data_IF_930312119287
#
_entry.id   IF_930312119287
#
_cell.length_a   1.000
_cell.length_b   1.000
_cell.length_c   1.000
_cell.angle_alpha   90.00
_cell.angle_beta   90.00
_cell.angle_gamma   90.00
#
_symmetry.space_group_name_H-M   'P 1'
#
loop_
_entity.id
_entity.type
_entity.pdbx_description
1 polymer ?
#
# COMPACT_ATOMS: atom_id res chain seq x y z
N UNK A 1 18.60 24.63 10.79
CA UNK A 1 17.16 25.43 11.72
C UNK A 1 16.44 24.38 10.66
N UNK A 2 15.90 23.19 11.13
CA UNK A 2 14.41 22.82 10.50
C UNK A 2 13.16 23.56 10.88
N UNK A 3 12.84 24.45 10.09
CA UNK A 3 11.65 25.28 10.07
C UNK A 3 10.35 24.12 10.49
N UNK A 4 9.45 24.97 11.59
CA UNK A 4 7.86 24.45 11.46
C UNK A 4 6.94 23.95 10.26
N UNK A 5 7.82 24.64 9.01
CA UNK A 5 7.18 24.32 7.85
C UNK A 5 6.87 22.76 7.11
N UNK A 6 7.71 22.20 7.27
CA UNK A 6 7.53 20.76 6.69
C UNK A 6 6.84 19.56 7.74
N UNK A 7 5.95 19.68 7.63
CA UNK A 7 4.67 18.95 8.99
C UNK A 7 4.88 17.54 8.14
N UNK A 8 4.61 17.17 6.69
CA UNK A 8 4.39 16.14 6.05
C UNK A 8 5.51 15.71 5.76
N UNK A 9 6.53 16.13 5.59
CA UNK A 9 7.94 15.21 5.08
C UNK A 9 7.96 14.91 6.89
N UNK A 10 8.28 15.63 7.81
CA UNK A 10 8.75 15.40 8.67
C UNK A 10 8.05 14.28 9.97
N UNK A 11 6.48 13.64 9.22
CA UNK A 11 6.11 12.52 9.52
C UNK A 11 6.16 11.37 9.06
N UNK A 12 6.88 11.75 7.56
CA UNK A 12 7.46 10.85 6.48
C UNK A 12 8.53 10.50 7.45
N UNK A 13 9.23 11.33 7.73
CA UNK A 13 10.48 10.63 8.64
C UNK A 13 11.04 10.09 9.68
N UNK A 14 9.34 9.76 10.40
CA UNK A 14 9.32 8.53 10.91
C UNK A 14 9.83 7.56 10.47
N UNK A 15 9.97 7.28 9.13
CA UNK A 15 10.61 6.12 8.64
C UNK A 15 9.58 4.88 8.15
N UNK A 16 10.08 4.70 6.80
CA UNK A 16 8.88 3.43 6.59
C UNK A 16 9.37 1.97 6.87
N UNK A 17 9.08 1.30 7.48
CA UNK A 17 9.00 0.22 7.58
C UNK A 17 8.45 -0.75 6.17
N UNK A 18 9.64 -1.95 6.01
CA UNK A 18 9.86 -2.34 4.60
C UNK A 18 8.30 -3.53 4.65
N UNK A 19 7.70 -3.61 3.51
CA UNK A 19 6.99 -4.98 2.89
C UNK A 19 7.50 -6.45 3.91
N UNK A 20 7.91 -6.78 4.78
CA UNK A 20 8.45 -7.91 4.91
C UNK A 20 7.54 -9.29 5.42
N UNK A 21 6.19 -8.91 5.49
CA UNK A 21 5.52 -10.11 6.00
C UNK A 21 5.54 -11.39 4.71
N UNK A 22 5.21 -12.03 5.03
CA UNK A 22 4.98 -13.68 4.32
C UNK A 22 3.82 -13.26 3.54
N UNK A 23 2.72 -12.50 3.26
CA UNK A 23 1.98 -12.23 2.42
C UNK A 23 2.42 -11.03 1.19
N UNK A 24 3.47 -10.28 2.24
CA UNK A 24 4.02 -9.19 1.20
C UNK A 24 5.04 -10.09 0.08
N UNK A 25 5.77 -10.80 0.60
CA UNK A 25 6.68 -11.33 -0.29
C UNK A 25 6.14 -12.02 -1.10
N UNK A 26 5.13 -12.90 -0.59
CA UNK A 26 4.03 -14.24 -1.57
C UNK A 26 3.74 -12.77 -2.99
N UNK A 27 3.28 -11.98 -2.50
CA UNK A 27 2.64 -10.92 -3.36
C UNK A 27 3.49 -10.52 -4.42
N UNK A 28 4.74 -9.99 -3.72
CA UNK A 28 5.74 -9.66 -4.95
C UNK A 28 6.17 -10.47 -5.19
N UNK A 29 6.69 -11.90 -4.81
CA UNK A 29 7.16 -13.10 -5.75
C UNK A 29 6.40 -13.02 -7.19
N UNK A 30 5.03 -13.67 -6.47
CA UNK A 30 3.84 -14.22 -7.45
C UNK A 30 4.03 -13.21 -8.09
N UNK A 31 3.93 -12.02 -8.02
CA UNK A 31 3.35 -10.76 -9.55
C UNK A 31 4.96 -10.58 -10.08
N UNK A 32 6.12 -10.58 -9.90
CA UNK A 32 7.61 -10.85 -10.35
C UNK A 32 7.03 -11.97 -11.11
N UNK A 33 7.11 -12.90 -11.11
CA UNK A 33 7.34 -14.65 -11.41
C UNK A 33 6.78 -14.48 -12.65
N UNK A 34 5.22 -13.84 -12.43
CA UNK A 34 3.70 -13.97 -13.45
C UNK A 34 4.63 -13.29 -14.71
N UNK A 35 4.86 -11.86 -14.14
CA UNK A 35 5.35 -10.67 -15.12
C UNK A 35 6.96 -11.63 -16.18
N UNK A 36 7.89 -12.18 -15.67
CA UNK A 36 8.45 -13.30 -15.86
C UNK A 36 8.26 -14.11 -17.36
N UNK A 37 6.87 -15.29 -16.84
CA UNK A 37 6.30 -16.08 -17.15
C UNK A 37 5.67 -15.64 -18.70
N UNK A 38 5.28 -14.77 -18.19
CA UNK A 38 4.47 -14.10 -19.73
C UNK A 38 5.50 -13.53 -20.42
N UNK A 39 6.67 -12.31 -20.45
CA UNK A 39 7.43 -12.25 -20.45
C UNK A 39 8.64 -13.50 -21.71
N UNK A 40 8.45 -14.49 -21.15
CA UNK A 40 9.02 -15.63 -21.51
C UNK A 40 8.41 -16.35 -22.66
N UNK A 41 7.39 -16.63 -22.54
CA UNK A 41 6.15 -17.45 -23.11
C UNK A 41 6.26 -16.20 -24.65
N UNK A 42 6.57 -14.80 -24.72
CA UNK A 42 5.77 -14.13 -25.72
C UNK A 42 7.38 -14.13 -26.43
N UNK A 43 8.60 -14.28 -25.74
CA UNK A 43 9.90 -14.07 -26.35
C UNK A 43 10.01 -15.78 -26.79
N UNK A 44 9.36 -17.09 -26.66
CA UNK A 44 9.82 -17.37 -27.01
C UNK A 44 8.78 -18.11 -28.18
N UNK A 45 7.53 -17.73 -28.20
CA UNK A 45 6.89 -17.81 -29.27
C UNK A 45 7.06 -17.04 -30.23
N UNK A 46 7.68 -15.81 -30.03
CA UNK A 46 8.22 -14.89 -31.45
C UNK A 46 9.53 -15.62 -32.14
N UNK A 47 10.24 -16.03 -30.73
CA UNK A 47 11.37 -17.20 -31.68
C UNK A 47 10.84 -17.89 -32.41
N UNK A 48 10.25 -19.01 -32.01
CA UNK A 48 9.80 -20.06 -32.64
C UNK A 48 8.62 -20.04 -33.20
N UNK A 49 8.53 -18.72 -34.21
CA UNK A 49 6.93 -18.12 -35.25
C UNK A 49 7.09 -18.89 -36.33
N UNK A 50 6.15 -19.81 -36.70
CA UNK A 50 6.60 -20.82 -37.64
C UNK A 50 6.90 -22.20 -37.83
N UNK A 51 7.18 -22.04 -36.39
CA UNK A 51 7.95 -23.64 -36.36
C UNK A 51 6.84 -24.57 -35.69
N UNK A 52 5.94 -23.98 -34.35
CA UNK A 52 5.11 -24.35 -33.80
C UNK A 52 4.12 -24.65 -34.70
N UNK A 53 3.21 -25.61 -33.60
CA UNK A 53 2.07 -26.24 -34.52
C UNK A 53 0.46 -25.04 -33.78
N UNK A 54 -0.10 -24.98 -34.20
CA UNK A 54 -0.90 -24.19 -33.64
C UNK A 54 -1.48 -24.69 -31.85
N UNK A 55 -1.54 -25.90 -31.97
CA UNK A 55 -1.77 -26.83 -30.95
C UNK A 55 -0.76 -26.93 -29.63
N UNK A 56 0.99 -26.46 -30.15
CA UNK A 56 1.90 -26.57 -29.56
C UNK A 56 1.73 -24.93 -28.64
N UNK A 57 1.43 -23.78 -29.50
CA UNK A 57 1.25 -22.71 -29.39
C UNK A 57 0.22 -22.38 -28.29
N UNK A 58 -0.83 -23.06 -28.47
CA UNK A 58 -1.70 -23.08 -27.21
C UNK A 58 -1.04 -23.19 -25.48
N UNK A 59 -0.08 -24.74 -26.22
CA UNK A 59 0.28 -25.70 -24.79
C UNK A 59 1.67 -24.59 -24.21
N UNK A 60 2.10 -23.70 -25.28
CA UNK A 60 3.12 -22.57 -24.85
C UNK A 60 2.62 -21.73 -23.25
N UNK A 61 1.23 -21.34 -23.51
CA UNK A 61 0.53 -20.56 -22.65
C UNK A 61 0.47 -21.16 -21.26
N UNK A 62 0.67 -22.35 -20.74
CA UNK A 62 0.23 -23.15 -20.02
C UNK A 62 0.74 -22.29 -18.33
N UNK A 63 2.47 -22.79 -18.63
CA UNK A 63 3.11 -21.85 -17.57
C UNK A 63 2.55 -20.31 -17.07
N UNK A 64 2.25 -19.37 -18.29
CA UNK A 64 1.63 -18.27 -17.82
C UNK A 64 0.31 -18.35 -17.37
N UNK A 65 -0.33 -19.27 -17.93
CA UNK A 65 -1.78 -19.48 -17.39
C UNK A 65 -2.18 -20.01 -15.88
N UNK A 66 -0.71 -21.15 -15.57
CA UNK A 66 -0.75 -21.45 -14.12
C UNK A 66 -0.35 -19.97 -13.04
N UNK A 67 0.96 -19.48 -13.60
CA UNK A 67 0.97 -18.16 -13.00
C UNK A 67 -0.24 -17.02 -12.50
N UNK A 68 -0.89 -16.84 -13.60
CA UNK A 68 -2.02 -16.11 -13.67
C UNK A 68 -3.02 -16.52 -12.56
N UNK A 69 -3.42 -18.12 -12.36
CA UNK A 69 -4.05 -18.59 -11.37
C UNK A 69 -3.57 -18.38 -10.02
N UNK A 70 -1.77 -18.67 -9.60
CA UNK A 70 -1.06 -18.49 -8.95
C UNK A 70 -1.45 -16.96 -8.18
N UNK A 71 -1.64 -15.76 -9.17
CA UNK A 71 -1.46 -14.27 -9.20
C UNK A 71 -2.95 -14.18 -8.67
N UNK A 72 -3.91 -14.29 -9.49
CA UNK A 72 -5.60 -14.48 -8.63
C UNK A 72 -5.27 -14.90 -6.83
N UNK A 73 -4.87 -16.16 -7.00
CA UNK A 73 -4.97 -16.62 -5.62
C UNK A 73 -4.11 -15.75 -4.72
N UNK A 74 -3.28 -15.39 -5.03
CA UNK A 74 -2.42 -14.41 -3.67
C UNK A 74 -3.28 -13.00 -3.34
N UNK A 75 -3.84 -12.35 -4.61
CA UNK A 75 -4.35 -11.15 -4.24
C UNK A 75 -5.74 -11.04 -3.73
N UNK A 76 -6.00 -12.03 -4.13
CA UNK A 76 -7.94 -12.70 -4.16
C UNK A 76 -8.30 -13.34 -2.64
N UNK A 77 -8.02 -14.39 -2.73
CA UNK A 77 -8.14 -15.27 -1.35
C UNK A 77 -6.56 -15.27 -0.18
N UNK A 78 -5.68 -14.51 -0.49
CA UNK A 78 -4.62 -14.31 0.55
C UNK A 78 -4.98 -13.11 1.35
N UNK A 79 -5.23 -13.21 2.23
CA UNK A 79 -6.25 -11.94 3.49
C UNK A 79 -5.10 -11.69 4.29
N UNK A 80 -4.42 -10.52 4.58
CA UNK A 80 -3.37 -10.23 5.47
C UNK A 80 -4.11 -10.67 7.11
N UNK A 81 -3.87 -11.94 7.43
CA UNK A 81 -4.22 -12.65 8.90
C UNK A 81 -3.51 -11.60 9.90
N UNK A 82 -2.44 -11.27 9.43
CA UNK A 82 -1.21 -10.16 10.19
C UNK A 82 -1.78 -8.44 10.40
N UNK A 83 -2.72 -8.03 10.24
CA UNK A 83 -3.33 -6.57 9.89
C UNK A 83 -3.37 -6.86 11.28
N UNK A 84 -3.67 -7.88 12.50
CA UNK A 84 -3.78 -7.37 13.67
C UNK A 84 -4.98 -6.56 13.59
N UNK A 85 -6.10 -6.98 15.08
CA UNK A 85 -7.05 -6.32 15.27
C UNK A 85 -7.12 -4.87 15.02
N UNK A 86 -7.93 -4.23 13.53
CA UNK A 86 -8.29 -2.62 13.78
C UNK A 86 -8.40 -1.89 14.38
N UNK A 87 -7.42 -0.79 14.97
CA UNK A 87 -8.06 0.07 16.39
C UNK A 87 -8.53 1.29 16.06
N UNK A 88 -9.99 1.44 16.17
CA UNK A 88 -10.74 2.12 16.38
C UNK A 88 -10.23 3.45 16.45
N UNK A 89 -10.19 4.77 15.73
CA UNK A 89 -9.70 5.97 16.13
C UNK A 89 -9.55 6.94 15.68
N UNK A 90 -9.85 8.50 16.21
CA UNK A 90 -10.07 9.90 16.22
C UNK A 90 -8.87 10.07 15.52
N UNK A 91 -8.67 10.63 14.39
CA UNK A 91 -7.64 11.54 13.39
C UNK A 91 -8.23 13.15 13.63
N UNK A 92 -8.09 14.06 14.54
CA UNK A 92 -7.63 15.24 13.92
C UNK A 92 -6.70 15.93 13.30
N UNK A 93 -7.27 16.99 12.26
CA UNK A 93 -6.71 17.60 10.73
C UNK A 93 -5.22 18.32 11.75
N UNK A 94 -4.40 18.87 11.34
CA UNK A 94 -2.66 19.61 11.86
C UNK A 94 -3.57 20.85 10.78
N UNK A 95 -2.51 21.63 11.40
CA UNK A 95 -2.51 23.19 10.77
C UNK A 95 -0.85 22.86 10.00
N UNK A 96 -0.77 22.94 8.58
CA UNK A 96 0.39 23.00 7.78
C UNK A 96 0.60 24.42 7.35
N UNK A 97 2.00 24.54 7.23
CA UNK A 97 2.33 25.79 6.33
C UNK A 97 2.53 25.51 4.73
N UNK A 98 2.71 23.74 4.63
CA UNK A 98 3.16 23.06 3.29
C UNK A 98 1.78 23.73 2.45
N UNK A 99 2.11 24.35 1.34
CA UNK A 99 0.99 24.49 0.30
C UNK A 99 0.08 23.37 0.11
N UNK A 100 -1.18 23.23 -0.21
CA UNK A 100 -2.03 21.76 -0.83
C UNK A 100 -1.41 21.25 -2.20
N UNK A 101 -1.11 22.27 -2.89
CA UNK A 101 -0.28 21.54 -4.21
C UNK A 101 1.36 20.71 -3.86
N UNK A 102 2.41 21.30 -3.40
CA UNK A 102 3.42 20.41 -2.53
C UNK A 102 2.93 18.93 -2.10
N UNK A 103 1.60 19.16 -1.07
CA UNK A 103 1.26 17.86 -0.69
C UNK A 103 0.21 16.94 -1.52
N UNK A 104 -0.01 17.24 -2.58
CA UNK A 104 -0.92 16.64 -3.73
C UNK A 104 0.26 15.35 -4.86
N UNK A 105 -0.79 14.63 -4.78
CA UNK A 105 0.01 13.34 -5.30
C UNK A 105 -1.06 13.30 -6.54
N UNK A 106 -0.24 13.44 -7.98
CA UNK A 106 -1.19 13.70 -9.05
C UNK A 106 -1.03 12.52 -9.83
N UNK A 107 -0.23 11.43 -9.68
CA UNK A 107 -0.10 10.45 -10.64
C UNK A 107 -0.50 8.92 -9.74
N UNK A 108 -0.86 8.09 -10.67
CA UNK A 108 -1.27 6.77 -9.94
C UNK A 108 -2.52 6.82 -9.50
N UNK A 109 -2.73 4.99 -9.08
CA UNK A 109 -4.10 4.94 -7.99
C UNK A 109 -4.14 5.61 -6.93
N UNK A 110 -3.17 6.49 -6.27
CA UNK A 110 -3.04 7.12 -5.14
C UNK A 110 -3.20 9.16 -5.28
N UNK A 111 -3.49 8.88 -6.06
CA UNK A 111 -3.77 10.64 -6.45
C UNK A 111 -4.50 10.84 -5.64
N UNK A 112 -4.32 12.35 -4.86
CA UNK A 112 -5.06 12.76 -3.64
C UNK A 112 -4.32 13.36 -3.02
N UNK A 113 -4.42 13.88 -1.96
CA UNK A 113 -4.18 15.14 -1.10
C UNK A 113 -4.01 14.45 0.35
N UNK A 114 -2.68 14.75 0.60
CA UNK A 114 -1.73 14.13 1.92
C UNK A 114 -2.05 15.25 2.90
N UNK A 115 -2.88 15.12 3.95
CA UNK A 115 -3.11 15.78 4.79
C UNK A 115 -2.63 15.12 6.50
N UNK A 116 -2.02 16.26 7.19
CA UNK A 116 -1.23 15.45 8.39
C UNK A 116 -2.18 15.29 9.42
N UNK A 117 -1.87 14.87 10.19
CA UNK A 117 -3.50 14.40 11.05
C UNK A 117 -3.01 13.96 13.23
N UNK A 118 -3.19 14.65 13.86
CA UNK A 118 -2.66 13.68 14.80
C UNK A 118 -3.82 12.92 15.42
N UNK A 119 -3.52 11.17 15.31
CA UNK A 119 -4.56 10.48 15.79
C UNK A 119 -4.77 10.13 17.59
N UNK A 120 -6.24 9.97 18.08
CA UNK A 120 -6.38 9.64 19.17
C UNK A 120 -7.05 7.89 19.28
N UNK A 121 -6.31 6.28 19.29
CA UNK A 121 -6.82 5.28 19.61
C UNK A 121 -7.93 5.87 20.49
N UNK A 122 -8.95 4.97 20.23
CA UNK A 122 -9.59 4.43 21.72
C UNK A 122 -8.89 3.82 22.79
N UNK A 123 -7.80 2.92 22.36
CA UNK A 123 -7.33 1.96 23.74
C UNK A 123 -5.61 2.32 22.85
N UNK A 124 -4.65 3.26 23.49
CA UNK A 124 -3.28 3.52 23.51
C UNK A 124 -3.30 4.90 23.53
N UNK A 125 -1.64 5.12 23.30
CA UNK A 125 -1.03 6.84 22.66
C UNK A 125 -1.49 7.55 21.69
N UNK A 126 -1.98 8.50 21.47
CA UNK A 126 -1.77 9.68 20.57
C UNK A 126 -0.42 9.20 19.73
N UNK A 127 -0.81 9.86 18.37
CA UNK A 127 0.35 9.62 17.40
C UNK A 127 0.27 10.52 16.85
N UNK A 128 0.87 11.05 15.14
CA UNK A 128 0.91 11.31 14.23
C UNK A 128 1.06 11.06 12.92
N UNK A 129 -0.02 11.19 12.06
CA UNK A 129 0.24 10.64 10.82
C UNK A 129 -0.07 11.40 9.44
N UNK A 130 -0.01 10.79 8.35
CA UNK A 130 -0.48 11.51 7.31
C UNK A 130 -1.85 10.59 6.78
N UNK A 131 -3.10 11.03 6.59
CA UNK A 131 -3.95 10.55 5.52
C UNK A 131 -4.23 11.17 4.21
N UNK A 132 -4.35 10.27 3.28
CA UNK A 132 -4.55 10.24 2.01
C UNK A 132 -6.21 10.80 1.45
N UNK A 133 -6.29 11.67 1.23
CA UNK A 133 -7.80 11.84 0.89
C UNK A 133 -8.07 11.57 -0.95
N UNK A 134 -8.20 10.77 -0.88
CA UNK A 134 -8.16 9.70 -2.45
C UNK A 134 -9.75 10.89 -3.23
N UNK A 135 -9.10 11.82 -4.70
CA UNK A 135 -10.19 11.51 -5.57
C UNK A 135 -10.74 11.09 -6.02
N UNK A 136 -12.18 10.72 -6.30
CA UNK A 136 -12.69 10.32 -6.65
C UNK A 136 -13.86 11.01 -7.75
N UNK A 137 -14.09 10.16 -8.91
CA UNK A 137 -14.62 10.89 -10.18
C UNK A 137 -14.37 12.01 -10.23
N UNK A 138 -12.84 12.46 -10.65
CA UNK A 138 -12.48 13.41 -11.28
C UNK A 138 -12.97 14.69 -10.17
N UNK A 139 -13.11 14.86 -8.75
CA UNK A 139 -13.52 15.85 -8.00
C UNK A 139 -12.25 16.27 -7.65
N UNK A 140 -11.47 17.26 -7.17
CA UNK A 140 -10.70 17.66 -6.66
C UNK A 140 -10.90 17.33 -5.34
N UNK A 141 -10.20 16.83 -4.58
CA UNK A 141 -10.26 16.96 -3.22
C UNK A 141 -9.88 18.24 -2.68
N UNK A 142 -10.87 18.76 -1.21
CA UNK A 142 -10.62 19.77 -0.76
C UNK A 142 -9.97 19.34 0.48
N UNK A 143 -9.08 20.37 0.90
CA UNK A 143 -8.76 20.12 2.22
C UNK A 143 -9.63 20.42 3.09
N UNK A 144 -9.87 19.29 4.26
CA UNK A 144 -10.75 19.32 5.54
C UNK A 144 -9.88 20.40 6.13
N UNK A 145 -11.06 21.53 7.09
CA UNK A 145 -10.55 22.72 7.97
C UNK A 145 -9.61 21.82 9.16
N UNK A 146 -8.93 22.94 9.48
CA UNK A 146 -8.06 22.62 10.31
C UNK A 146 -8.73 22.34 11.85
N UNK A 147 -8.95 21.18 12.66
CA UNK A 147 -9.04 20.59 13.76
C UNK A 147 -10.28 19.72 13.35
N UNK A 148 -10.71 19.45 12.03
CA UNK A 148 -11.80 18.66 11.94
C UNK A 148 -11.15 17.06 12.13
N UNK A 149 -12.51 16.64 13.16
CA UNK A 149 -12.35 15.37 13.41
C UNK A 149 -13.26 13.92 12.58
N UNK A 150 -12.39 13.45 12.55
CA UNK A 150 -12.45 12.36 11.44
C UNK A 150 -12.19 10.73 11.98
N UNK A 151 -13.55 9.84 11.84
CA UNK A 151 -13.70 8.36 12.45
C UNK A 151 -12.57 7.48 11.38
N UNK A 152 -11.66 7.10 12.28
CA UNK A 152 -10.82 6.35 10.84
C UNK A 152 -10.66 5.06 11.43
N UNK A 153 -9.79 3.99 11.21
CA UNK A 153 -9.21 2.92 11.71
C UNK A 153 -7.71 2.56 11.28
N UNK A 154 -7.19 2.99 12.41
CA UNK A 154 -5.37 2.07 12.50
C UNK A 154 -5.42 0.87 11.91
N UNK A 155 -4.84 0.42 10.96
CA UNK A 155 -5.22 -0.79 9.93
C UNK A 155 -4.36 -1.71 11.05
N UNK A 156 -2.95 -1.09 12.11
CA UNK A 156 -1.97 -2.23 12.48
C UNK A 156 -1.54 -1.01 13.77
N UNK A 157 -1.81 -1.71 14.91
CA UNK A 157 -1.19 -1.73 16.10
C UNK A 157 0.33 -1.00 16.03
N UNK A 158 0.39 0.07 16.07
CA UNK A 158 2.07 0.49 16.47
C UNK A 158 2.29 1.46 14.98
N UNK A 159 1.84 1.13 13.90
CA UNK A 159 1.87 1.71 12.55
C UNK A 159 0.82 3.10 12.27
N UNK A 160 1.46 4.01 11.89
CA UNK A 160 0.92 5.33 10.90
C UNK A 160 -0.39 5.07 9.91
N UNK A 161 -0.67 3.44 9.58
CA UNK A 161 -1.71 3.75 8.70
C UNK A 161 -3.04 3.66 9.25
N UNK A 162 -3.43 4.76 8.11
CA UNK A 162 -5.07 4.66 8.89
C UNK A 162 -5.61 4.28 7.22
N UNK A 163 -7.16 3.48 7.70
CA UNK A 163 -7.96 3.85 6.55
C UNK A 163 -9.52 3.91 6.67
N UNK A 164 -10.41 4.16 6.07
CA UNK A 164 -11.59 4.65 6.35
C UNK A 164 -12.51 3.45 6.76
N UNK A 165 -13.41 3.48 7.85
CA UNK A 165 -14.04 2.87 8.19
C UNK A 165 -16.12 2.95 7.77
N UNK A 166 -16.18 1.72 7.55
CA UNK A 166 -17.70 1.43 7.10
C UNK A 166 -18.90 2.00 7.81
N UNK A 167 -18.68 1.85 9.01
CA UNK A 167 -19.57 2.37 10.02
C UNK A 167 -18.60 2.84 11.32
N UNK A 168 -19.21 4.19 12.27
CA UNK A 168 -18.53 4.71 13.80
C UNK A 168 -18.94 3.60 14.88
N UNK A 169 -17.92 3.33 15.49
CA UNK A 169 -18.21 2.73 16.86
C UNK A 169 -18.63 3.61 18.13
N UNK A 170 -19.46 3.38 18.83
CA UNK A 170 -20.26 4.09 19.91
C UNK A 170 -18.74 4.42 20.50
N UNK A 171 -17.65 3.92 20.61
CA UNK A 171 -16.94 4.34 21.44
C UNK A 171 -15.53 5.43 20.73
N UNK A 172 -16.11 5.73 19.31
CA UNK A 172 -15.27 6.47 18.41
C UNK A 172 -16.47 7.78 18.69
N UNK A 173 -17.41 7.64 18.78
CA UNK A 173 -18.24 8.75 18.89
C UNK A 173 -18.04 9.36 20.36
N UNK A 174 -18.29 8.58 21.28
CA UNK A 174 -17.70 8.98 22.59
C UNK A 174 -16.62 9.62 22.79
N UNK A 175 -15.26 9.40 21.94
CA UNK A 175 -14.10 9.88 21.84
C UNK A 175 -14.02 11.36 21.50
N UNK A 176 -15.19 11.36 20.48
CA UNK A 176 -15.35 12.24 19.21
C UNK A 176 -16.12 13.44 20.10
N UNK A 177 -16.85 13.33 20.32
CA UNK A 177 -17.43 13.78 21.54
C UNK A 177 -16.62 14.34 22.33
N UNK A 178 -15.97 13.76 23.03
CA UNK A 178 -14.71 13.79 24.33
C UNK A 178 -13.86 14.90 23.44
N UNK A 179 -13.38 14.81 22.57
CA UNK A 179 -12.20 15.38 21.75
C UNK A 179 -12.90 17.17 21.37
N UNK A 180 -13.87 17.12 20.98
CA UNK A 180 -14.42 17.84 20.47
C UNK A 180 -14.82 19.04 21.83
N UNK A 181 -15.22 18.66 23.29
CA UNK A 181 -15.32 19.46 24.24
C UNK A 181 -14.26 19.73 24.74
N UNK A 182 -12.83 18.99 24.55
CA UNK A 182 -12.08 19.17 25.39
C UNK A 182 -10.42 19.45 24.09
N UNK A 183 -9.99 19.88 23.43
CA UNK A 183 -9.55 20.07 22.44
C UNK A 183 -7.81 19.44 22.67
N UNK A 184 -7.81 20.15 23.62
CA UNK A 184 -5.84 19.92 24.05
C UNK A 184 -5.63 18.43 24.89
N UNK A 185 -6.91 18.11 25.14
CA UNK A 185 -6.43 16.70 25.44
C UNK A 185 -5.66 15.86 24.28
N UNK A 186 -5.45 16.03 22.40
CA UNK A 186 -5.04 15.88 22.55
C UNK A 186 -3.59 16.59 21.32
N UNK A 187 -2.59 16.11 22.22
CA UNK A 187 -1.60 17.01 21.90
C UNK A 187 -0.50 17.25 20.79
N UNK A 188 -0.80 18.02 19.92
CA UNK A 188 0.22 18.34 18.12
C UNK A 188 1.57 17.72 18.30
N UNK A 189 2.29 17.72 19.76
CA UNK A 189 3.66 17.24 19.82
C UNK A 189 3.72 15.45 19.92
N UNK A 190 2.67 14.80 19.58
CA UNK A 190 2.54 13.49 19.59
C UNK A 190 3.75 12.71 18.73
N UNK A 191 4.06 11.41 19.11
CA UNK A 191 5.20 11.11 18.57
C UNK A 191 4.92 10.50 16.99
N UNK A 192 5.55 11.03 15.63
CA UNK A 192 4.98 10.20 14.78
C UNK A 192 5.56 8.69 14.70
N UNK A 193 3.93 7.69 13.99
CA UNK A 193 4.69 6.34 13.90
C UNK A 193 4.60 6.59 12.65
N UNK A 194 5.48 5.29 12.38
CA UNK A 194 6.03 4.75 10.56
C UNK A 194 4.90 3.96 10.06
N UNK A 195 4.66 4.24 8.73
CA UNK A 195 3.86 3.31 7.79
C UNK A 195 4.77 2.44 7.04
N UNK A 196 3.95 1.61 6.26
CA UNK A 196 4.31 0.14 6.50
C UNK A 196 4.91 0.78 4.63
N UNK A 197 5.74 0.22 3.97
CA UNK A 197 5.76 0.49 2.40
C UNK A 197 4.65 -0.46 1.73
N UNK A 198 4.84 -0.34 0.21
CA UNK A 198 3.79 -1.39 -0.31
C UNK A 198 4.04 -2.64 -0.48
N UNK A 199 3.50 -3.27 -0.84
CA UNK A 199 3.98 -5.10 -0.78
C UNK A 199 4.85 -5.51 -2.35
N UNK A 200 4.92 -3.93 -3.36
CA UNK A 200 5.36 -4.13 -4.15
C UNK A 200 6.74 -3.11 -4.24
N UNK A 201 7.18 -2.40 -3.27
CA UNK A 201 8.09 -1.77 -3.11
C UNK A 201 9.75 -2.45 -2.81
N UNK A 202 10.26 -2.21 -3.86
CA UNK A 202 11.29 -3.21 -3.63
C UNK A 202 12.75 -2.27 -3.06
N UNK A 203 12.44 -2.26 -1.69
CA UNK A 203 13.18 -1.62 -0.49
C UNK A 203 12.87 -2.34 0.65
N UNK A 204 14.06 -2.83 1.38
CA UNK A 204 15.31 -2.93 1.42
C UNK A 204 15.54 -3.47 0.63
N UNK A 205 17.11 -4.26 0.04
CA UNK A 205 17.80 -4.87 -1.19
C UNK A 205 17.51 -6.58 -1.22
N UNK A 206 16.97 -6.80 -0.60
CA UNK A 206 16.29 -8.09 -0.11
C UNK A 206 14.88 -8.34 -0.95
N UNK A 207 14.10 -7.41 -0.86
CA UNK A 207 13.15 -7.18 -1.62
C UNK A 207 12.86 -6.83 -3.24
N UNK A 208 14.61 -5.84 -3.30
CA UNK A 208 14.43 -5.96 -4.60
C UNK A 208 15.22 -7.15 -5.17
N UNK A 209 16.21 -8.02 -4.46
CA UNK A 209 16.30 -9.76 -5.19
C UNK A 209 15.47 -10.16 -5.31
N UNK A 210 14.23 -10.37 -4.60
CA UNK A 210 12.91 -11.93 -4.71
C UNK A 210 11.97 -11.05 -5.93
N UNK A 211 11.79 -9.66 -5.65
CA UNK A 211 11.64 -8.99 -7.32
C UNK A 211 12.36 -10.08 -8.54
N UNK A 212 13.25 -9.09 -9.02
CA UNK A 212 14.07 -9.84 -9.74
C UNK A 212 14.51 -11.20 -10.09
N UNK A 213 15.23 -11.85 -8.66
CA UNK A 213 14.90 -13.38 -9.17
C UNK A 213 13.94 -14.07 -9.13
N UNK A 214 12.62 -13.76 -8.88
CA UNK A 214 11.38 -14.37 -9.31
C UNK A 214 10.77 -13.97 -10.53
N UNK A 215 11.38 -12.89 -11.28
CA UNK A 215 11.13 -12.44 -12.24
C UNK A 215 11.84 -13.42 -13.43
N UNK A 216 13.34 -14.15 -13.10
CA UNK A 216 13.92 -14.17 -13.90
C UNK A 216 13.71 -15.52 -13.64
N UNK A 217 13.42 -16.69 -12.60
CA UNK A 217 13.23 -17.50 -12.33
C UNK A 217 11.50 -17.78 -13.50
N UNK A 218 10.91 -16.90 -13.40
CA UNK A 218 9.12 -16.99 -14.28
C UNK A 218 9.92 -16.97 -15.30
N UNK A 219 10.61 -16.19 -15.97
CA UNK A 219 11.07 -15.91 -17.44
C UNK A 219 11.90 -17.57 -18.27
N UNK A 220 12.83 -17.88 -16.71
CA UNK A 220 13.32 -19.00 -17.35
C UNK A 220 12.56 -20.50 -17.65
N UNK A 221 11.45 -20.32 -16.57
CA UNK A 221 10.40 -21.98 -16.32
C UNK A 221 9.73 -21.72 -17.71
N UNK A 222 9.67 -20.54 -17.99
CA UNK A 222 8.36 -20.89 -19.74
C UNK A 222 9.18 -21.05 -20.80
N UNK A 223 10.43 -20.62 -21.13
CA UNK A 223 11.47 -20.99 -22.16
C UNK A 223 11.82 -22.30 -22.08
N UNK A 224 12.22 -22.88 -20.86
CA UNK A 224 12.40 -24.46 -20.37
C UNK A 224 11.10 -25.39 -20.96
N UNK A 225 10.50 -24.89 -20.16
CA UNK A 225 8.87 -25.70 -21.22
C UNK A 225 8.68 -25.50 -22.62
N UNK A 226 8.88 -24.44 -23.02
CA UNK A 226 8.40 -24.60 -24.40
C UNK A 226 9.44 -24.95 -25.27
N UNK A 227 10.79 -24.64 -24.79
CA UNK A 227 11.69 -25.87 -25.27
C UNK A 227 11.57 -27.24 -25.21
N UNK A 228 10.71 -28.10 -24.12
CA UNK A 228 10.56 -28.93 -23.95
C UNK A 228 9.17 -29.84 -25.00
N UNK A 229 8.74 -29.18 -25.18
CA UNK A 229 7.31 -28.98 -26.34
C UNK A 229 7.49 -28.38 -28.03
N UNK A 230 8.72 -28.10 -28.02
CA UNK A 230 9.35 -27.71 -29.41
C UNK A 230 9.43 -29.25 -30.04
#
# INVERSE_FOLDING_TARGET
>A
MASHTDLVARIGEAGAVPADRPIDRARRIVTAGTLGAFLGTILALFWLLGYLSPARMVLAAVPSVIMLVAFVVVWRFLDDDARGTPIPVIARTLATAESPYSRYIKKGANKGLLVPVVVQPVEGEPFRSVILLRETGGVQVEEPEVGTLMALRQVERGMGELANIDQVTPEQEALRERLARHPRQLSNRAPALPMRRGSLERVPASAAAEWWGALGAGLAVALAYIWVIY
#
